data_IF_927138338866
#
_entry.id   IF_927138338866
#
_cell.length_a   1.000
_cell.length_b   1.000
_cell.length_c   1.000
_cell.angle_alpha   90.00
_cell.angle_beta   90.00
_cell.angle_gamma   90.00
#
_symmetry.space_group_name_H-M   'P 1'
#
loop_
_entity.id
_entity.type
_entity.pdbx_description
1 polymer ?
#
# COMPACT_ATOMS: atom_id res chain seq x y z
N UNK A 1 27.44 -1.83 -51.25
CA UNK A 1 26.30 -2.38 -50.02
C UNK A 1 26.12 -3.23 -49.09
N UNK A 2 27.33 -4.23 -48.77
CA UNK A 2 27.22 -5.15 -47.38
C UNK A 2 26.93 -4.62 -46.49
N UNK A 3 27.88 -3.18 -46.63
CA UNK A 3 28.47 -2.71 -45.33
C UNK A 3 27.17 -1.52 -44.51
N UNK A 4 26.56 -0.91 -45.76
CA UNK A 4 25.30 -0.35 -45.35
C UNK A 4 24.25 -1.32 -44.27
N UNK A 5 23.68 -2.30 -45.21
CA UNK A 5 23.37 -3.64 -44.18
C UNK A 5 23.77 -3.95 -42.40
N UNK A 6 24.95 -4.04 -42.72
CA UNK A 6 25.58 -4.22 -41.16
C UNK A 6 24.98 -2.71 -40.09
N UNK A 7 25.46 -1.84 -41.15
CA UNK A 7 25.09 -0.68 -40.00
C UNK A 7 24.01 -0.22 -40.05
N UNK A 8 22.68 -0.64 -40.54
CA UNK A 8 21.08 -1.18 -40.11
C UNK A 8 20.77 -1.85 -39.66
N UNK A 9 21.55 -3.17 -39.47
CA UNK A 9 21.15 -4.27 -38.32
C UNK A 9 22.05 -3.95 -37.18
N UNK A 10 23.03 -3.11 -36.95
CA UNK A 10 23.59 -2.65 -35.80
C UNK A 10 22.60 -1.53 -35.61
N UNK A 11 22.04 -0.59 -36.10
CA UNK A 11 20.64 0.78 -35.77
C UNK A 11 19.98 -0.34 -34.87
N UNK A 12 19.36 -1.48 -35.58
CA UNK A 12 17.56 -2.19 -35.24
C UNK A 12 18.04 -2.93 -34.03
N UNK A 13 19.41 -3.64 -33.65
CA UNK A 13 19.43 -4.14 -32.79
C UNK A 13 19.66 -2.94 -31.27
N UNK A 14 20.29 -2.21 -31.46
CA UNK A 14 20.63 -0.82 -30.62
C UNK A 14 19.53 -0.21 -30.64
N UNK A 15 18.51 -0.08 -31.30
CA UNK A 15 17.30 0.50 -31.12
C UNK A 15 16.42 -0.13 -30.13
N UNK A 16 16.43 -1.60 -30.26
CA UNK A 16 15.39 -2.93 -30.03
C UNK A 16 16.00 -2.99 -28.31
N UNK A 17 17.40 -2.69 -28.18
CA UNK A 17 18.06 -2.41 -26.84
C UNK A 17 17.45 -1.65 -25.96
N UNK A 18 17.56 -0.08 -26.56
CA UNK A 18 16.95 0.84 -25.53
C UNK A 18 15.82 0.96 -25.35
N UNK A 19 14.86 0.08 -26.39
CA UNK A 19 13.59 0.67 -26.10
C UNK A 19 13.15 -1.01 -25.03
N UNK A 20 13.49 -1.75 -25.11
CA UNK A 20 13.67 -2.54 -24.07
C UNK A 20 14.50 -2.03 -22.63
N UNK A 21 15.14 -1.71 -22.89
CA UNK A 21 15.65 -0.96 -21.56
C UNK A 21 15.28 0.04 -20.74
N UNK A 22 14.30 0.64 -21.72
CA UNK A 22 13.20 1.57 -21.34
C UNK A 22 12.11 1.20 -21.01
N UNK A 23 12.16 0.49 -21.54
CA UNK A 23 10.50 -0.37 -20.89
C UNK A 23 10.87 -0.99 -19.71
N UNK A 24 12.14 -1.45 -19.22
CA UNK A 24 12.34 -1.61 -18.02
C UNK A 24 12.25 -1.10 -16.94
N UNK A 25 13.14 0.39 -17.52
CA UNK A 25 12.81 0.69 -16.68
C UNK A 25 12.13 1.53 -16.37
N UNK A 26 10.94 2.32 -17.06
CA UNK A 26 9.30 1.95 -17.20
C UNK A 26 8.65 1.28 -16.38
N UNK A 27 8.64 -0.05 -16.07
CA UNK A 27 8.22 -0.71 -15.14
C UNK A 27 8.93 -0.76 -13.88
N UNK A 28 10.25 -0.86 -13.93
CA UNK A 28 10.39 -0.35 -12.83
C UNK A 28 10.48 0.65 -12.10
N UNK A 29 10.54 1.77 -12.64
CA UNK A 29 9.46 3.25 -12.17
C UNK A 29 8.37 3.21 -11.52
N UNK A 30 7.55 2.62 -12.54
CA UNK A 30 6.19 2.25 -11.86
C UNK A 30 6.10 1.49 -11.17
N UNK A 31 6.34 0.64 -10.72
CA UNK A 31 6.77 -0.18 -9.46
C UNK A 31 6.86 0.25 -8.48
N UNK A 32 8.34 1.07 -8.35
CA UNK A 32 8.79 1.71 -7.37
C UNK A 32 7.78 2.97 -7.01
N UNK A 33 6.82 3.43 -7.93
CA UNK A 33 6.02 4.51 -7.58
C UNK A 33 4.47 4.21 -7.24
N UNK A 34 4.38 2.62 -7.22
CA UNK A 34 2.92 2.42 -6.80
C UNK A 34 3.36 1.60 -5.03
N UNK A 35 2.90 2.04 -4.17
CA UNK A 35 2.95 1.28 -2.99
C UNK A 35 2.30 0.00 -2.67
N UNK A 36 1.39 -0.38 -3.48
CA UNK A 36 0.33 -1.60 -3.65
C UNK A 36 1.31 -2.61 -4.18
N UNK A 37 1.75 -2.27 -5.53
CA UNK A 37 2.93 -3.31 -6.41
C UNK A 37 4.03 -3.83 -5.69
N UNK A 38 4.42 -3.18 -4.86
CA UNK A 38 5.38 -3.03 -4.23
C UNK A 38 5.74 -4.58 -2.91
N UNK A 39 4.21 -4.31 -2.08
CA UNK A 39 4.06 -4.71 -1.16
C UNK A 39 3.28 -6.60 -1.93
N UNK A 40 2.50 -5.84 -3.30
CA UNK A 40 2.51 -7.48 -3.73
C UNK A 40 3.50 -8.41 -4.58
N UNK A 41 4.52 -7.54 -4.77
CA UNK A 41 5.79 -8.04 -4.98
C UNK A 41 6.46 -9.28 -3.96
N UNK A 42 6.26 -7.73 -2.95
CA UNK A 42 6.73 -8.85 -1.54
C UNK A 42 6.21 -10.13 -1.24
N UNK A 43 5.31 -9.73 -1.31
CA UNK A 43 4.39 -11.27 -1.00
C UNK A 43 4.54 -12.35 -2.34
N UNK A 44 4.87 -11.87 -3.30
CA UNK A 44 5.17 -12.79 -4.77
C UNK A 44 6.74 -13.55 -4.57
N UNK A 45 7.43 -12.58 -4.11
CA UNK A 45 8.64 -13.11 -3.78
C UNK A 45 8.93 -14.12 -2.46
N UNK A 46 7.89 -13.44 -1.58
CA UNK A 46 7.41 -14.73 -0.15
C UNK A 46 7.45 -16.41 -0.56
N UNK A 47 5.94 -16.33 -1.34
CA UNK A 47 5.55 -17.24 -2.36
C UNK A 47 6.80 -18.52 -2.97
N UNK A 48 7.02 -17.55 -3.55
CA UNK A 48 8.34 -18.40 -4.70
C UNK A 48 9.56 -18.84 -3.45
N UNK A 49 9.73 -18.45 -2.55
CA UNK A 49 10.63 -18.54 -1.44
C UNK A 49 10.14 -19.73 -0.86
N UNK A 50 8.90 -19.45 -0.29
CA UNK A 50 8.26 -20.99 0.56
C UNK A 50 8.05 -22.25 -0.38
N UNK A 51 7.58 -21.42 -1.75
CA UNK A 51 7.52 -23.17 -2.96
C UNK A 51 8.97 -23.76 -3.12
N UNK A 52 10.23 -22.88 -2.93
CA UNK A 52 11.88 -23.45 -3.52
C UNK A 52 11.96 -24.42 -2.22
N UNK A 53 11.71 -23.89 -1.14
CA UNK A 53 11.97 -24.56 -0.07
C UNK A 53 11.22 -25.98 0.17
N UNK A 54 9.84 -26.03 0.05
CA UNK A 54 9.10 -27.15 -0.19
C UNK A 54 9.98 -27.96 -0.92
N UNK A 55 9.77 -27.72 -2.53
CA UNK A 55 11.03 -28.88 -3.68
C UNK A 55 11.76 -29.06 -3.31
N UNK A 56 12.84 -28.67 -2.52
CA UNK A 56 13.74 -28.39 -1.27
C UNK A 56 13.89 -29.99 -0.64
N UNK A 57 13.08 -29.95 -0.11
CA UNK A 57 11.95 -30.64 1.39
C UNK A 57 12.13 -32.03 0.77
N UNK A 58 11.56 -31.55 -0.22
CA UNK A 58 10.31 -32.93 -1.34
C UNK A 58 11.86 -33.63 -1.98
N UNK A 59 12.89 -32.98 -2.17
CA UNK A 59 14.23 -33.65 -2.77
C UNK A 59 14.66 -34.23 -2.35
N UNK A 60 15.04 -33.63 -1.24
CA UNK A 60 15.97 -34.40 -0.01
C UNK A 60 15.23 -35.25 0.36
N UNK A 61 14.17 -35.36 0.72
CA UNK A 61 13.04 -36.58 1.34
C UNK A 61 13.08 -38.08 0.54
N UNK A 62 12.98 -37.70 -0.99
CA UNK A 62 12.96 -38.36 -2.00
C UNK A 62 14.28 -39.15 -1.99
N UNK A 63 15.71 -38.11 -1.72
CA UNK A 63 17.05 -38.65 -1.76
C UNK A 63 17.11 -39.79 -0.46
N UNK A 64 16.48 -39.20 0.70
CA UNK A 64 16.04 -40.46 1.34
C UNK A 64 16.06 -41.32 1.44
N UNK A 65 14.41 -41.57 1.10
CA UNK A 65 13.95 -42.63 0.91
C UNK A 65 14.75 -43.56 -0.42
N UNK A 66 15.12 -43.36 -1.22
CA UNK A 66 16.29 -44.10 -1.84
C UNK A 66 17.11 -44.85 -1.18
N UNK A 67 18.00 -44.00 -0.70
CA UNK A 67 19.32 -44.64 0.23
C UNK A 67 18.61 -45.38 1.04
N UNK A 68 17.73 -45.07 1.68
CA UNK A 68 16.68 -46.17 3.30
C UNK A 68 16.75 -47.65 1.92
N UNK A 69 16.13 -47.35 1.35
CA UNK A 69 16.01 -48.81 -0.27
C UNK A 69 17.06 -49.41 -0.15
N UNK A 70 18.22 -48.52 -0.90
CA UNK A 70 19.39 -49.19 -0.89
C UNK A 70 19.90 -50.05 0.24
N UNK A 71 20.37 -49.25 1.85
CA UNK A 71 20.45 -49.97 2.97
C UNK A 71 19.55 -51.32 2.93
N UNK A 72 18.41 -51.77 3.12
CA UNK A 72 17.05 -52.01 3.30
C UNK A 72 17.90 -53.36 2.42
N UNK A 73 17.55 -53.47 1.05
CA UNK A 73 18.33 -54.67 0.27
C UNK A 73 19.70 -55.20 0.24
N UNK A 74 20.67 -54.10 1.03
CA UNK A 74 22.49 -54.26 1.20
C UNK A 74 21.78 -55.57 3.04
N UNK A 75 20.75 -54.99 3.53
CA UNK A 75 20.52 -55.84 5.01
C UNK A 75 20.14 -57.30 4.78
N UNK A 76 19.41 -57.16 4.07
CA UNK A 76 18.53 -58.54 3.11
C UNK A 76 19.36 -59.62 2.31
N UNK A 77 20.28 -59.07 1.50
CA UNK A 77 21.55 -59.40 1.08
C UNK A 77 22.32 -60.49 2.34
N UNK A 78 22.74 -59.52 2.76
CA UNK A 78 23.78 -59.63 3.93
C UNK A 78 22.63 -61.30 5.18
N UNK A 79 21.76 -61.01 5.48
CA UNK A 79 20.79 -61.91 5.79
C UNK A 79 20.44 -63.09 5.05
N UNK A 80 20.21 -63.00 4.29
CA UNK A 80 20.13 -64.14 3.07
C UNK A 80 21.52 -65.18 2.99
N UNK A 81 23.03 -64.46 2.99
CA UNK A 81 24.19 -65.31 2.69
C UNK A 81 24.63 -65.44 3.63
N UNK A 82 24.17 -65.25 5.31
CA UNK A 82 24.33 -65.41 6.38
C UNK A 82 23.53 -67.13 6.13
N UNK A 83 22.28 -66.85 6.22
CA UNK A 83 21.39 -67.92 6.37
C UNK A 83 21.67 -69.14 5.22
N UNK A 84 22.38 -69.16 4.32
CA UNK A 84 22.89 -69.58 3.49
C UNK A 84 24.07 -70.99 3.62
N UNK A 85 24.98 -69.54 4.64
CA UNK A 85 26.64 -70.54 5.33
C UNK A 85 25.66 -71.34 6.24
N UNK A 86 24.89 -70.65 7.06
CA UNK A 86 24.38 -71.45 8.17
C UNK A 86 24.24 -72.46 7.80
N UNK A 87 23.11 -72.86 6.66
CA UNK A 87 22.87 -73.66 6.11
C UNK A 87 23.75 -75.02 5.43
N UNK A 88 24.75 -73.97 4.74
CA UNK A 88 26.18 -74.81 3.81
C UNK A 88 26.23 -75.44 5.40
N UNK A 89 27.04 -74.97 6.29
CA UNK A 89 28.28 -75.14 7.48
C UNK A 89 27.52 -76.10 7.82
N UNK A 90 25.91 -76.10 8.47
CA UNK A 90 25.16 -77.10 9.06
C UNK A 90 25.61 -78.91 8.29
N UNK A 91 25.18 -78.52 6.88
CA UNK A 91 24.89 -80.00 6.14
C UNK A 91 26.78 -80.75 5.65
N UNK A 92 27.34 -79.73 5.71
CA UNK A 92 29.18 -80.34 5.81
C UNK A 92 29.12 -80.62 7.01
N UNK A 93 28.97 -80.42 8.33
CA UNK A 93 28.98 -81.02 9.50
C UNK A 93 28.40 -81.91 9.78
N UNK A 94 27.39 -82.28 9.45
CA UNK A 94 26.21 -83.50 9.07
C UNK A 94 27.18 -84.59 8.24
N UNK A 95 27.26 -84.15 7.30
CA UNK A 95 28.13 -85.32 6.27
C UNK A 95 29.11 -85.71 7.24
N UNK A 96 30.20 -84.65 7.81
CA UNK A 96 31.03 -85.41 8.36
C UNK A 96 30.94 -86.43 9.60
N UNK A 97 29.69 -85.82 10.37
CA UNK A 97 29.61 -86.75 11.62
C UNK A 97 28.43 -87.94 10.83
N UNK A 98 28.12 -88.54 10.04
CA UNK A 98 27.45 -89.28 9.24
C UNK A 98 28.81 -90.13 9.09
N UNK A 99 29.60 -89.45 8.52
CA UNK A 99 31.16 -90.34 7.82
C UNK A 99 31.73 -90.61 8.82
N UNK A 100 32.13 -89.68 10.35
CA UNK A 100 32.46 -90.41 11.37
C UNK A 100 31.82 -91.37 12.30
N UNK A 101 30.30 -91.64 12.14
CA UNK A 101 29.71 -92.54 12.61
C UNK A 101 29.54 -93.51 12.21
N UNK A 102 29.50 -93.93 10.68
CA UNK A 102 30.08 -95.04 9.81
C UNK A 102 31.49 -95.49 9.94
N UNK A 103 32.74 -94.65 9.82
CA UNK A 103 33.81 -95.28 10.12
C UNK A 103 33.86 -96.05 11.84
N UNK A 104 33.27 -95.31 12.56
CA UNK A 104 33.08 -95.89 14.17
C UNK A 104 32.33 -97.35 14.06
N UNK A 105 31.40 -96.98 13.17
CA UNK A 105 30.36 -98.39 13.24
C UNK A 105 31.36 -99.73 12.36
N UNK A 106 31.82 -99.20 11.26
CA UNK A 106 33.02 -100.21 10.44
C UNK A 106 34.03 -100.87 11.27
N UNK A 107 34.63 -99.87 11.88
CA UNK A 107 35.86 -100.09 12.87
C UNK A 107 35.35 -101.39 14.34
N UNK A 108 33.81 -101.12 14.72
CA UNK A 108 33.27 -101.92 15.62
C UNK A 108 32.65 -103.20 14.80
N UNK A 109 32.64 -103.46 13.18
CA UNK A 109 32.61 -104.92 13.01
C UNK A 109 33.93 -105.14 12.29
N UNK A 110 34.72 -104.35 12.29
CA UNK A 110 36.12 -105.22 11.85
C UNK A 110 36.65 -105.65 13.43
N UNK A 111 36.51 -104.97 14.14
CA UNK A 111 37.00 -105.44 15.38
C UNK A 111 36.16 -106.85 16.16
N UNK A 112 34.85 -106.95 15.95
CA UNK A 112 34.47 -108.32 15.90
C UNK A 112 34.86 -109.82 15.21
N UNK A 113 35.02 -109.06 14.09
CA UNK A 113 35.73 -110.12 12.67
C UNK A 113 36.61 -110.18 13.28
N UNK A 114 38.13 -109.56 13.90
CA UNK A 114 39.32 -110.30 14.56
C UNK A 114 39.28 -111.20 15.33
N UNK A 115 37.88 -110.27 16.21
CA UNK A 115 37.80 -111.35 17.85
C UNK A 115 37.50 -112.87 17.21
N UNK A 116 36.51 -112.87 16.00
CA UNK A 116 35.40 -114.30 15.96
C UNK A 116 37.00 -115.21 15.41
N UNK A 117 37.63 -114.45 13.93
CA UNK A 117 38.99 -115.69 13.42
C UNK A 117 39.90 -116.13 14.39
N UNK A 118 39.72 -114.72 15.51
CA UNK A 118 40.51 -115.77 16.72
C UNK A 118 40.37 -116.47 17.34
N UNK A 119 39.01 -116.38 17.78
CA UNK A 119 38.02 -117.82 18.28
C UNK A 119 38.39 -118.87 17.41
N UNK A 120 38.22 -118.24 16.01
CA UNK A 120 38.34 -119.62 14.88
C UNK A 120 39.71 -120.37 15.53
N UNK A 121 41.00 -119.65 14.80
CA UNK A 121 42.16 -120.01 15.21
C UNK A 121 42.41 -120.75 16.56
N UNK A 122 41.84 -120.20 17.43
CA UNK A 122 41.85 -121.04 18.71
C UNK A 122 41.53 -122.43 18.77
N UNK A 123 40.16 -122.35 17.97
CA UNK A 123 39.84 -123.64 18.20
C UNK A 123 40.43 -124.80 17.00
N UNK A 124 41.30 -124.40 16.32
CA UNK A 124 41.93 -125.13 15.45
C UNK A 124 43.44 -125.36 16.34
N UNK A 125 43.87 -124.30 16.81
CA UNK A 125 45.11 -124.98 17.97
C UNK A 125 45.11 -125.79 18.35
N UNK A 126 43.60 -126.24 18.90
CA UNK A 126 43.47 -126.96 20.32
C UNK A 126 44.46 -128.53 20.09
N UNK A 127 44.72 -128.76 18.45
CA UNK A 127 45.72 -130.02 18.93
C UNK A 127 46.95 -129.85 18.47
N UNK A 128 47.50 -128.37 18.74
CA UNK A 128 48.94 -128.23 18.03
C UNK A 128 49.55 -127.83 19.31
N UNK A 129 49.27 -128.03 20.44
CA UNK A 129 50.25 -127.63 21.84
C UNK A 129 50.12 -126.18 22.24
N UNK A 130 50.60 -126.04 23.29
CA UNK A 130 50.40 -124.62 24.14
C UNK A 130 51.33 -123.61 23.68
N UNK A 131 52.57 -123.71 22.57
CA UNK A 131 53.28 -122.91 22.58
C UNK A 131 52.70 -122.13 21.02
N UNK A 132 51.97 -122.89 20.35
CA UNK A 132 51.17 -122.05 19.58
C UNK A 132 49.87 -121.60 19.49
N UNK A 133 49.30 -121.94 20.89
CA UNK A 133 48.07 -121.26 21.43
C UNK A 133 48.88 -119.64 21.48
N UNK A 134 49.87 -119.93 22.21
CA UNK A 134 50.09 -118.60 23.19
C UNK A 134 51.13 -117.47 22.08
N UNK A 135 51.44 -118.04 20.90
CA UNK A 135 51.92 -117.68 20.07
C UNK A 135 50.62 -116.81 19.06
N UNK A 136 49.25 -117.54 18.84
CA UNK A 136 48.44 -117.04 18.25
C UNK A 136 47.78 -116.16 19.12
N UNK A 137 47.58 -116.05 20.34
CA UNK A 137 47.18 -114.92 21.34
C UNK A 137 47.94 -113.52 21.37
N UNK A 138 49.47 -114.13 21.40
CA UNK A 138 50.46 -113.11 20.78
C UNK A 138 50.10 -112.21 19.68
N UNK A 139 50.18 -112.53 18.81
CA UNK A 139 49.93 -111.97 17.24
C UNK A 139 48.50 -110.88 17.24
N UNK A 140 46.88 -112.22 18.03
CA UNK A 140 45.93 -111.32 18.31
C UNK A 140 46.06 -110.09 18.72
N UNK A 141 46.71 -110.22 20.32
CA UNK A 141 46.72 -108.99 21.21
C UNK A 141 47.81 -107.98 20.23
N UNK A 142 48.97 -108.33 19.32
CA UNK A 142 49.72 -107.18 19.04
C UNK A 142 48.55 -106.10 17.64
N UNK A 143 47.79 -107.63 16.72
CA UNK A 143 46.91 -106.98 15.88
C UNK A 143 45.87 -105.95 16.57
N UNK A 144 45.06 -106.33 17.60
CA UNK A 144 44.21 -105.85 18.28
C UNK A 144 44.98 -103.94 18.49
N UNK A 145 45.96 -104.30 18.98
CA UNK A 145 46.51 -103.50 19.98
C UNK A 145 46.89 -102.26 18.37
N UNK A 146 47.35 -103.16 17.22
CA UNK A 146 47.63 -102.02 16.10
C UNK A 146 46.34 -101.46 15.51
N UNK A 147 45.49 -102.34 15.35
CA UNK A 147 43.62 -102.05 14.80
C UNK A 147 43.38 -100.94 16.48
N UNK A 148 43.23 -101.07 17.16
CA UNK A 148 43.04 -99.66 18.09
C UNK A 148 43.52 -98.52 17.48
N UNK A 149 44.86 -98.60 17.57
CA UNK A 149 46.07 -97.55 17.42
C UNK A 149 45.46 -96.88 16.49
N UNK A 150 45.65 -97.56 15.37
CA UNK A 150 45.36 -96.99 13.87
C UNK A 150 43.53 -96.38 13.92
N UNK A 151 42.68 -97.13 14.33
CA UNK A 151 41.33 -96.14 14.56
C UNK A 151 41.37 -94.81 15.43
N UNK A 152 42.19 -94.91 16.67
CA UNK A 152 42.50 -94.28 17.60
C UNK A 152 42.93 -93.25 16.82
N UNK A 153 44.19 -92.63 15.80
CA UNK A 153 44.89 -91.60 14.85
C UNK A 153 43.36 -91.05 14.40
N UNK A 154 42.68 -92.08 13.66
CA UNK A 154 41.75 -91.87 12.72
C UNK A 154 40.64 -91.02 13.26
N UNK A 155 40.53 -91.49 14.38
CA UNK A 155 39.34 -90.53 15.11
C UNK A 155 39.42 -89.18 15.19
N UNK A 156 40.89 -88.76 15.83
CA UNK A 156 41.45 -88.10 16.39
C UNK A 156 41.84 -86.69 15.00
N UNK A 157 41.97 -87.29 13.66
CA UNK A 157 42.23 -86.99 12.13
C UNK A 157 40.54 -86.17 11.95
N UNK A 158 39.84 -87.17 12.32
CA UNK A 158 37.75 -86.90 11.84
C UNK A 158 37.87 -85.72 12.89
N UNK A 159 37.88 -86.07 13.83
CA UNK A 159 37.51 -84.60 15.42
C UNK A 159 38.24 -83.77 14.63
N UNK A 160 39.61 -83.85 14.60
CA UNK A 160 40.08 -82.56 13.96
C UNK A 160 39.47 -81.89 12.73
N UNK A 161 39.36 -82.56 11.47
CA UNK A 161 38.63 -82.26 10.18
C UNK A 161 37.01 -81.40 10.61
N UNK A 162 36.15 -82.35 11.54
CA UNK A 162 34.73 -81.30 12.29
C UNK A 162 35.33 -80.08 12.76
N UNK A 163 36.22 -80.37 13.80
CA UNK A 163 36.63 -78.95 14.31
C UNK A 163 36.81 -77.67 13.69
N UNK A 164 38.06 -78.21 12.27
CA UNK A 164 38.59 -77.32 11.43
C UNK A 164 37.07 -76.75 10.35
N UNK A 165 36.19 -77.40 10.24
CA UNK A 165 34.87 -76.92 9.59
C UNK A 165 33.82 -76.27 10.19
N UNK A 166 33.80 -75.98 11.55
CA UNK A 166 33.15 -75.64 12.70
C UNK A 166 33.36 -74.54 13.02
N UNK A 167 35.15 -74.34 13.16
CA UNK A 167 36.12 -72.81 12.93
C UNK A 167 35.84 -72.35 11.64
N UNK A 168 35.80 -72.92 10.87
CA UNK A 168 35.91 -72.13 9.34
C UNK A 168 34.62 -71.70 8.83
N UNK A 169 33.49 -72.39 9.10
CA UNK A 169 31.93 -71.96 9.25
C UNK A 169 31.54 -71.18 9.74
N UNK A 170 32.11 -70.93 11.30
CA UNK A 170 32.02 -69.64 12.17
C UNK A 170 32.50 -68.51 12.30
N UNK A 171 34.05 -68.65 11.52
CA UNK A 171 34.75 -67.19 10.47
C UNK A 171 33.73 -66.95 9.37
N UNK A 172 33.16 -67.65 8.44
CA UNK A 172 32.87 -66.99 7.63
C UNK A 172 31.12 -66.36 8.15
N UNK A 173 30.67 -66.76 8.83
CA UNK A 173 29.49 -66.21 9.19
C UNK A 173 30.15 -64.72 10.34
N UNK A 174 30.98 -64.61 10.90
CA UNK A 174 31.46 -63.26 11.67
C UNK A 174 31.94 -62.40 10.68
N UNK A 175 32.92 -62.98 9.34
CA UNK A 175 32.40 -61.90 8.40
C UNK A 175 31.19 -61.31 7.89
N UNK A 176 30.68 -61.66 8.00
CA UNK A 176 29.24 -61.63 7.01
C UNK A 176 28.32 -60.45 8.10
N UNK A 177 28.77 -60.85 9.30
CA UNK A 177 27.88 -60.20 10.57
C UNK A 177 28.39 -58.98 10.90
N UNK A 178 30.32 -58.64 10.30
CA UNK A 178 30.82 -57.27 10.64
C UNK A 178 30.30 -57.05 9.73
N UNK A 179 30.77 -57.25 8.51
CA UNK A 179 29.81 -56.54 7.02
C UNK A 179 28.41 -56.09 7.44
N UNK A 180 28.03 -56.47 8.13
CA UNK A 180 26.00 -56.24 8.51
C UNK A 180 26.23 -54.87 9.70
N UNK A 181 27.08 -54.82 10.69
CA UNK A 181 27.62 -54.35 11.66
C UNK A 181 27.94 -52.68 10.26
N UNK A 182 28.89 -52.82 10.03
CA UNK A 182 29.29 -51.50 8.62
C UNK A 182 28.03 -51.39 8.39
N UNK A 183 26.97 -51.82 7.96
CA UNK A 183 26.03 -51.42 7.07
C UNK A 183 25.04 -50.56 7.93
N UNK A 184 24.75 -51.10 9.19
CA UNK A 184 23.79 -50.30 9.77
C UNK A 184 24.45 -49.08 10.80
N UNK A 185 25.73 -49.01 10.95
CA UNK A 185 26.76 -47.82 10.91
C UNK A 185 26.55 -46.73 10.04
N UNK A 186 27.11 -47.36 8.57
CA UNK A 186 26.76 -46.50 7.73
C UNK A 186 25.16 -46.02 7.57
N UNK A 187 24.05 -46.67 7.81
CA UNK A 187 22.90 -45.87 7.97
C UNK A 187 22.63 -45.12 8.97
N UNK A 188 22.99 -45.19 10.32
CA UNK A 188 23.34 -44.30 11.28
C UNK A 188 23.83 -42.67 11.27
N UNK A 189 24.93 -42.94 10.44
CA UNK A 189 25.66 -41.68 9.61
C UNK A 189 24.94 -41.01 8.95
N UNK A 190 24.55 -41.49 7.82
CA UNK A 190 23.91 -40.96 7.11
C UNK A 190 22.09 -40.23 7.54
N UNK A 191 22.00 -41.06 8.53
CA UNK A 191 20.78 -40.30 9.16
C UNK A 191 21.01 -39.52 9.97
N UNK A 192 22.19 -39.37 10.93
CA UNK A 192 22.28 -38.17 11.39
C UNK A 192 22.82 -37.05 10.49
N UNK A 193 23.58 -37.41 9.42
CA UNK A 193 23.46 -36.30 8.33
C UNK A 193 22.40 -35.72 7.89
N UNK A 194 21.25 -36.45 7.38
CA UNK A 194 20.03 -35.72 6.80
C UNK A 194 19.37 -35.16 7.90
N UNK A 195 19.27 -35.56 9.00
CA UNK A 195 18.39 -34.49 10.32
C UNK A 195 19.44 -33.48 10.25
N UNK A 196 20.92 -33.09 9.95
CA UNK A 196 21.31 -32.07 10.38
C UNK A 196 20.84 -31.07 8.99
N UNK A 197 20.77 -31.99 7.86
CA UNK A 197 20.46 -31.02 6.90
C UNK A 197 19.19 -30.38 6.74
N UNK A 198 18.56 -31.50 7.08
CA UNK A 198 16.92 -31.20 7.33
C UNK A 198 16.48 -30.10 8.21
N UNK A 199 17.68 -29.62 9.37
CA UNK A 199 17.53 -28.74 10.46
C UNK A 199 17.86 -27.93 10.44
N UNK A 200 18.83 -27.62 9.14
CA UNK A 200 19.41 -26.69 8.39
C UNK A 200 18.86 -25.84 7.54
N UNK A 201 18.19 -26.57 6.68
CA UNK A 201 17.23 -26.06 5.92
C UNK A 201 16.28 -25.55 6.21
N UNK A 202 15.23 -26.40 7.43
CA UNK A 202 14.37 -25.66 7.72
C UNK A 202 14.60 -24.07 8.69
N UNK A 203 16.37 -23.74 9.22
CA UNK A 203 16.40 -22.97 10.17
C UNK A 203 16.56 -21.63 9.20
N UNK A 204 17.19 -21.63 8.14
CA UNK A 204 17.26 -20.93 6.98
C UNK A 204 15.97 -20.25 6.31
N UNK A 205 15.37 -21.73 6.38
CA UNK A 205 13.88 -21.09 5.58
C UNK A 205 12.98 -19.87 6.82
N UNK A 206 13.80 -20.09 8.17
CA UNK A 206 12.71 -19.57 9.22
C UNK A 206 12.97 -18.36 9.29
N UNK A 207 14.63 -18.10 9.05
CA UNK A 207 15.67 -16.90 9.03
C UNK A 207 14.92 -16.13 7.78
N UNK A 208 14.87 -16.59 6.48
CA UNK A 208 14.32 -15.88 5.36
C UNK A 208 12.57 -15.21 5.53
N UNK A 209 12.21 -16.39 6.11
CA UNK A 209 10.03 -15.93 6.18
C UNK A 209 10.26 -14.97 7.23
N UNK A 210 11.18 -14.60 8.44
CA UNK A 210 11.16 -13.37 9.48
C UNK A 210 12.13 -12.15 8.12
N UNK A 211 12.57 -12.06 7.62
CA UNK A 211 13.50 -11.28 6.29
C UNK A 211 12.21 -10.77 5.71
N UNK A 212 11.53 -11.75 4.99
CA UNK A 212 10.14 -11.35 4.41
C UNK A 212 8.99 -10.71 4.59
N UNK A 213 8.71 -11.04 6.16
CA UNK A 213 7.82 -10.60 7.08
C UNK A 213 7.90 -8.80 7.20
N UNK A 214 9.21 -8.71 7.56
CA UNK A 214 9.93 -7.69 7.96
C UNK A 214 9.53 -6.86 6.73
N UNK A 215 9.88 -6.97 5.60
CA UNK A 215 9.79 -6.03 3.84
C UNK A 215 8.34 -6.25 4.16
N UNK A 216 7.46 -6.77 4.12
CA UNK A 216 6.52 -6.46 3.79
C UNK A 216 5.60 -5.77 4.65
N UNK A 217 5.98 -5.60 5.88
CA UNK A 217 5.97 -5.23 7.56
C UNK A 217 5.94 -3.54 7.15
N UNK A 218 6.95 -3.42 6.78
CA UNK A 218 7.94 -2.22 6.07
C UNK A 218 7.22 -1.26 5.21
N UNK A 219 7.01 -1.68 4.09
CA UNK A 219 5.80 -1.46 2.75
C UNK A 219 4.52 -1.49 2.98
N UNK A 220 3.94 -1.95 3.98
CA UNK A 220 2.57 -1.92 4.78
C UNK A 220 2.75 -0.26 5.16
N UNK A 221 3.45 -0.24 6.25
CA UNK A 221 3.47 1.32 6.69
C UNK A 221 3.90 2.19 5.40
N UNK A 222 4.59 2.61 4.34
CA UNK A 222 4.90 3.17 3.76
C UNK A 222 4.00 3.35 2.99
N UNK A 223 2.91 2.33 2.20
CA UNK A 223 1.96 2.64 2.04
C UNK A 223 0.75 3.75 2.82
N UNK A 224 0.78 3.09 4.04
CA UNK A 224 -0.43 3.93 5.10
C UNK A 224 -0.05 5.12 4.86
N UNK A 225 1.55 5.36 4.77
CA UNK A 225 1.99 6.93 4.83
C UNK A 225 1.38 7.96 4.03
N UNK A 226 1.87 7.03 2.32
CA UNK A 226 1.57 7.98 1.42
C UNK A 226 0.06 8.02 1.21
N UNK A 227 -0.58 6.96 1.63
CA UNK A 227 -2.05 7.58 1.50
C UNK A 227 -2.96 8.96 2.24
N UNK A 228 -1.58 8.73 3.58
CA UNK A 228 -2.00 10.04 4.51
C UNK A 228 -1.39 11.22 4.32
N UNK A 229 -0.62 11.22 3.34
CA UNK A 229 0.03 12.69 2.58
C UNK A 229 -0.82 13.01 1.57
N UNK A 230 -1.64 12.01 0.53
CA UNK A 230 -1.99 11.91 -0.70
C UNK A 230 -3.70 12.61 -0.10
N UNK A 231 -4.30 12.31 1.30
CA UNK A 231 -5.19 12.86 1.62
C UNK A 231 -4.94 14.35 2.51
N UNK A 232 -4.07 14.68 2.60
CA UNK A 232 -3.69 16.25 3.21
C UNK A 232 -3.57 17.11 1.73
N UNK A 233 -3.41 16.57 0.56
CA UNK A 233 -3.00 17.40 -0.31
C UNK A 233 -4.36 17.71 -0.90
N UNK A 234 -4.92 16.47 -1.38
CA UNK A 234 -6.81 16.95 -1.43
C UNK A 234 -7.43 17.68 -0.67
N UNK A 235 -7.54 17.42 0.59
CA UNK A 235 -8.12 18.09 2.05
C UNK A 235 -7.36 19.77 1.40
N UNK A 236 -6.27 20.04 1.23
CA UNK A 236 -5.82 21.56 0.91
C UNK A 236 -6.10 22.32 0.24
N UNK A 237 -6.30 21.44 -1.28
CA UNK A 237 -6.89 21.75 -2.73
C UNK A 237 -8.87 22.43 -2.50
N UNK A 238 -8.92 21.25 -1.59
CA UNK A 238 -10.55 21.16 -1.28
C UNK A 238 -10.71 22.51 -0.49
N UNK A 239 -10.08 23.34 0.75
CA UNK A 239 -10.09 24.46 1.16
C UNK A 239 -9.77 25.39 0.69
N UNK A 240 -8.90 25.50 -0.61
CA UNK A 240 -8.87 26.63 -1.50
C UNK A 240 -9.77 26.91 -2.07
N UNK A 241 -10.38 26.21 -3.02
CA UNK A 241 -11.40 26.13 -3.70
C UNK A 241 -12.45 26.63 -3.01
N UNK A 242 -12.79 26.41 -1.41
CA UNK A 242 -14.09 27.16 -0.92
C UNK A 242 -13.57 28.29 -0.72
N UNK A 243 -12.33 29.09 -0.68
CA UNK A 243 -11.96 30.43 -0.14
C UNK A 243 -11.78 30.82 -1.13
N UNK A 244 -11.89 30.65 -2.51
CA UNK A 244 -12.15 30.91 -3.68
C UNK A 244 -13.19 31.53 -4.30
N UNK A 245 -14.42 30.56 -3.79
CA UNK A 245 -15.37 30.30 -3.67
C UNK A 245 -16.43 31.53 -3.47
N UNK A 246 -15.62 31.51 -1.74
CA UNK A 246 -16.59 32.51 -0.78
C UNK A 246 -16.67 33.79 -1.10
N UNK A 247 -14.77 34.09 -1.65
CA UNK A 247 -14.49 35.24 -2.04
C UNK A 247 -14.80 35.92 -3.53
N UNK A 248 -15.49 34.89 -4.26
CA UNK A 248 -16.27 35.34 -5.82
C UNK A 248 -17.71 36.21 -5.11
N UNK A 249 -18.38 34.87 -4.18
CA UNK A 249 -19.47 35.31 -3.80
C UNK A 249 -19.73 36.60 -2.67
N UNK A 250 -18.56 36.74 -2.11
CA UNK A 250 -18.44 38.11 -1.57
C UNK A 250 -18.45 39.40 -2.24
N UNK A 251 -17.17 39.28 -3.33
CA UNK A 251 -17.42 40.85 -4.68
C UNK A 251 -18.49 40.85 -4.79
N UNK A 252 -19.56 39.34 -5.33
CA UNK A 252 -21.04 39.97 -6.00
C UNK A 252 -21.99 40.33 -4.80
N UNK A 253 -22.04 40.14 -3.81
CA UNK A 253 -22.85 40.58 -2.75
C UNK A 253 -22.66 41.81 -2.59
N UNK A 254 -21.17 42.13 -2.70
CA UNK A 254 -20.66 44.05 -2.42
C UNK A 254 -21.08 44.54 -3.48
N UNK A 255 -21.13 43.93 -4.41
CA UNK A 255 -21.52 44.46 -5.94
C UNK A 255 -22.85 45.18 -6.05
N UNK A 256 -23.55 43.89 -5.82
CA UNK A 256 -24.76 43.74 -5.70
C UNK A 256 -25.90 44.90 -4.76
N UNK A 257 -25.24 44.86 -3.30
CA UNK A 257 -25.67 45.78 -1.84
C UNK A 257 -25.20 47.23 -2.57
N UNK A 258 -23.91 47.53 -3.50
CA UNK A 258 -23.45 48.73 -3.75
C UNK A 258 -24.47 49.40 -4.53
N UNK A 259 -24.88 48.53 -5.71
CA UNK A 259 -26.11 49.36 -6.95
C UNK A 259 -27.07 49.49 -6.70
N UNK A 260 -27.94 48.68 -5.36
CA UNK A 260 -28.69 48.87 -4.86
C UNK A 260 -28.87 50.29 -4.13
N UNK A 261 -27.75 50.47 -3.28
CA UNK A 261 -27.74 51.68 -2.58
C UNK A 261 -27.52 53.20 -3.83
N UNK A 262 -27.02 52.88 -4.88
CA UNK A 262 -26.70 53.94 -5.77
C UNK A 262 -28.34 54.18 -6.38
N UNK A 263 -29.46 52.75 -6.77
CA UNK A 263 -30.56 53.26 -6.79
C UNK A 263 -31.40 53.60 -6.02
N UNK A 264 -31.63 53.43 -4.81
CA UNK A 264 -31.92 54.10 -3.57
C UNK A 264 -31.61 55.96 -3.52
N UNK A 265 -30.29 56.19 -3.55
CA UNK A 265 -29.86 57.29 -3.81
C UNK A 265 -30.49 58.03 -4.59
N UNK A 266 -30.11 57.46 -6.07
CA UNK A 266 -30.57 58.36 -7.09
C UNK A 266 -32.77 58.79 -6.89
N UNK A 267 -32.97 57.70 -6.56
CA UNK A 267 -35.13 57.80 -6.24
C UNK A 267 -34.73 59.20 -4.83
N UNK A 268 -33.82 59.34 -3.90
CA UNK A 268 -34.18 60.40 -3.17
C UNK A 268 -33.82 61.98 -4.10
N UNK A 269 -32.68 61.74 -4.96
CA UNK A 269 -31.80 63.06 -5.81
C UNK A 269 -33.14 63.48 -6.33
N UNK A 270 -34.19 62.43 -7.53
CA UNK A 270 -35.02 62.75 -7.98
C UNK A 270 -36.41 64.08 -7.42
N UNK A 271 -36.30 63.75 -5.74
CA UNK A 271 -36.82 65.30 -5.11
C UNK A 271 -36.19 66.58 -4.79
N UNK A 272 -35.04 66.86 -5.11
CA UNK A 272 -33.90 67.55 -4.81
C UNK A 272 -33.74 68.13 -6.62
N UNK A 273 -33.95 67.67 -6.94
CA UNK A 273 -33.71 67.95 -8.32
C UNK A 273 -35.10 68.53 -8.96
N UNK A 274 -36.21 68.27 -8.31
CA UNK A 274 -37.55 69.23 -8.71
C UNK A 274 -37.28 69.93 -7.87
N UNK A 275 -36.84 70.16 -6.49
CA UNK A 275 -37.08 71.53 -6.17
C UNK A 275 -36.15 72.45 -6.36
N UNK A 276 -35.12 72.18 -6.60
CA UNK A 276 -33.94 73.39 -6.95
C UNK A 276 -33.92 73.78 -8.92
N UNK A 277 -35.23 72.49 -9.54
CA UNK A 277 -35.59 73.21 -10.69
C UNK A 277 -37.06 74.32 -10.39
N UNK A 278 -37.92 74.15 -9.46
CA UNK A 278 -38.83 75.23 -8.92
C UNK A 278 -38.45 75.89 -8.65
N UNK A 279 -37.27 76.02 -7.53
CA UNK A 279 -36.26 77.22 -7.20
C UNK A 279 -35.84 78.40 -8.53
N UNK A 280 -35.30 77.62 -9.36
CA UNK A 280 -34.89 78.17 -10.34
C UNK A 280 -35.75 78.88 -11.15
N UNK A 281 -36.83 78.20 -11.53
CA UNK A 281 -38.15 78.96 -11.92
C UNK A 281 -38.42 80.18 -11.24
N UNK A 282 -38.67 80.02 -9.98
CA UNK A 282 -38.40 81.35 -9.29
C UNK A 282 -37.85 82.65 -9.11
N UNK A 283 -36.51 81.82 -9.32
CA UNK A 283 -35.52 82.70 -9.72
C UNK A 283 -35.12 83.68 -10.81
N UNK A 284 -35.58 82.23 -11.90
CA UNK A 284 -35.43 83.24 -13.35
C UNK A 284 -37.08 84.37 -13.49
N UNK A 285 -38.23 84.03 -12.83
CA UNK A 285 -39.47 85.05 -13.08
C UNK A 285 -38.76 86.37 -11.80
N UNK A 286 -38.41 86.17 -10.99
CA UNK A 286 -37.98 87.44 -9.99
C UNK A 286 -37.02 88.55 -10.64
N UNK A 287 -35.62 87.72 -11.67
CA UNK A 287 -34.71 88.51 -12.14
C UNK A 287 -35.07 89.52 -13.32
N UNK A 288 -35.85 90.42 -13.36
CA UNK A 288 -35.91 91.21 -14.13
C UNK A 288 -34.88 91.57 -14.88
N UNK A 289 -34.46 92.11 -16.36
CA UNK A 289 -33.21 92.40 -16.38
C UNK A 289 -33.11 94.30 -16.60
N UNK A 290 -32.91 94.42 -15.47
CA UNK A 290 -32.79 95.62 -14.95
C UNK A 290 -32.89 96.31 -13.91
N UNK A 291 -33.08 97.88 -13.60
CA UNK A 291 -33.81 98.18 -12.14
C UNK A 291 -35.61 98.59 -12.97
N UNK A 292 -36.31 97.64 -13.88
CA UNK A 292 -37.35 97.57 -13.85
C UNK A 292 -38.34 96.63 -12.65
N UNK A 293 -38.74 96.67 -12.41
CA UNK A 293 -39.90 96.28 -11.75
C UNK A 293 -40.30 95.06 -11.96
N UNK A 294 -40.66 93.94 -11.82
CA UNK A 294 -40.94 92.96 -12.41
C UNK A 294 -42.66 92.61 -12.31
N UNK A 295 -43.39 92.53 -13.19
CA UNK A 295 -44.70 92.17 -13.23
C UNK A 295 -45.02 90.79 -13.48
N UNK A 296 -45.01 90.87 -12.48
CA UNK A 296 -45.78 89.26 -11.89
C UNK A 296 -46.90 89.59 -11.55
N UNK A 297 -47.61 88.70 -12.81
CA UNK A 297 -48.49 88.45 -12.42
C UNK A 297 -48.78 87.57 -11.16
N UNK A 298 -50.57 87.92 -10.63
CA UNK A 298 -51.19 86.84 -9.52
C UNK A 298 -51.40 85.16 -9.80
N UNK A 299 -50.00 84.62 -9.54
CA UNK A 299 -50.68 82.95 -9.33
C UNK A 299 -49.11 82.33 -10.88
N UNK A 300 -48.58 83.53 -11.65
CA UNK A 300 -47.51 82.43 -11.83
C UNK A 300 -46.53 81.80 -11.47
N UNK A 301 -46.11 82.12 -9.73
CA UNK A 301 -45.38 81.55 -8.92
C UNK A 301 -45.85 80.25 -8.33
N UNK A 302 -47.24 79.64 -9.01
CA UNK A 302 -48.13 78.38 -8.23
C UNK A 302 -46.85 76.87 -7.78
N UNK A 303 -45.72 77.68 -7.78
CA UNK A 303 -44.43 76.67 -7.63
C UNK A 303 -44.34 76.14 -6.41
N UNK A 304 -45.05 76.72 -5.12
CA UNK A 304 -44.60 76.84 -4.13
C UNK A 304 -45.55 75.00 -2.96
N UNK A 305 -46.65 75.52 -3.59
CA UNK A 305 -47.46 73.98 -3.22
C UNK A 305 -46.42 73.08 -3.46
N UNK A 306 -45.79 73.11 -4.76
CA UNK A 306 -44.81 71.72 -5.24
C UNK A 306 -43.68 71.74 -4.81
N UNK A 307 -42.97 72.31 -4.31
CA UNK A 307 -41.63 73.03 -3.23
C UNK A 307 -42.12 72.07 -2.42
N UNK A 308 -43.05 72.37 -1.39
CA UNK A 308 -43.19 71.47 0.00
C UNK A 308 -43.89 70.09 -0.44
N UNK A 309 -44.27 69.77 -1.56
CA UNK A 309 -44.51 68.55 -2.02
C UNK A 309 -43.73 67.67 -2.13
N UNK A 310 -42.85 68.04 -2.70
CA UNK A 310 -41.50 67.77 -3.17
C UNK A 310 -40.39 67.86 -2.04
N UNK A 311 -40.72 68.16 -1.14
CA UNK A 311 -39.89 68.08 0.49
C UNK A 311 -40.66 66.84 1.64
N UNK A 312 -41.79 66.71 1.28
CA UNK A 312 -42.67 65.41 2.23
C UNK A 312 -42.07 64.61 1.11
N UNK A 313 -41.78 64.46 -0.21
CA UNK A 313 -41.55 63.28 -0.46
C UNK A 313 -39.81 63.51 -0.93
N UNK A 314 -39.04 63.78 -0.31
CA UNK A 314 -37.95 63.64 -0.17
C UNK A 314 -37.72 63.53 1.48
N UNK A 315 -38.23 64.17 2.21
CA UNK A 315 -38.28 63.82 3.69
C UNK A 315 -38.69 61.53 3.92
N UNK A 316 -39.91 61.35 3.55
CA UNK A 316 -40.41 60.34 3.75
C UNK A 316 -39.19 59.11 2.96
N UNK A 317 -38.57 59.63 1.54
CA UNK A 317 -37.42 58.81 0.93
C UNK A 317 -36.64 58.89 1.92
N UNK A 318 -35.57 59.42 2.50
CA UNK A 318 -34.64 59.91 3.45
C UNK A 318 -35.42 58.61 4.94
N UNK A 319 -36.42 59.11 5.17
CA UNK A 319 -36.49 57.80 6.62
C UNK A 319 -36.84 56.19 6.10
N UNK A 320 -36.99 56.13 4.49
CA UNK A 320 -36.61 54.78 3.68
C UNK A 320 -35.33 54.36 3.67
N UNK A 321 -34.55 54.99 3.09
CA UNK A 321 -33.18 55.76 2.78
C UNK A 321 -32.76 54.57 3.99
N UNK A 322 -32.34 55.39 5.17
CA UNK A 322 -32.03 55.15 6.23
C UNK A 322 -32.00 53.61 6.83
N UNK A 323 -33.79 53.48 6.90
CA UNK A 323 -33.88 52.45 7.45
C UNK A 323 -33.54 50.85 6.28
N UNK A 324 -33.28 51.06 5.18
CA UNK A 324 -32.46 49.84 4.58
C UNK A 324 -31.17 49.87 4.42
N UNK A 325 -30.37 51.09 4.67
CA UNK A 325 -29.48 50.77 4.82
C UNK A 325 -28.86 50.37 5.87
N UNK A 326 -29.33 50.75 6.94
CA UNK A 326 -28.82 49.55 8.46
C UNK A 326 -29.18 48.02 7.88
N UNK A 327 -29.69 47.42 7.30
CA UNK A 327 -30.04 46.18 6.99
C UNK A 327 -29.06 45.79 5.61
N UNK A 328 -28.13 46.35 4.95
CA UNK A 328 -27.23 46.21 4.07
C UNK A 328 -25.65 45.19 4.81
N UNK A 329 -25.44 44.34 5.39
CA UNK A 329 -23.96 44.04 6.16
C UNK A 329 -22.88 44.21 5.52
N UNK A 330 -22.96 43.80 3.55
CA UNK A 330 -21.70 43.88 2.65
C UNK A 330 -22.00 45.24 1.80
N UNK A 331 -22.09 46.57 2.59
CA UNK A 331 -22.14 47.94 1.80
C UNK A 331 -20.79 48.25 1.69
N UNK A 332 -19.73 48.52 0.60
CA UNK A 332 -18.47 49.02 0.58
C UNK A 332 -18.34 50.41 1.53
N UNK A 333 -17.76 50.52 2.32
CA UNK A 333 -17.23 51.66 3.46
C UNK A 333 -17.43 52.90 2.80
N UNK A 334 -16.86 53.25 1.89
CA UNK A 334 -16.65 54.52 1.27
C UNK A 334 -18.51 54.70 0.78
N UNK A 335 -18.61 54.22 -0.61
CA UNK A 335 -19.61 54.50 -0.90
C UNK A 335 -20.96 54.15 0.27
N UNK A 336 -21.21 53.57 1.33
CA UNK A 336 -22.27 54.32 1.73
C UNK A 336 -21.36 54.98 2.69
N UNK A 337 -20.42 56.38 2.71
CA UNK A 337 -19.90 57.22 3.48
C UNK A 337 -20.62 58.40 2.52
N UNK A 338 -20.27 58.47 1.40
CA UNK A 338 -20.40 59.36 0.09
C UNK A 338 -21.91 59.22 0.49
N UNK A 339 -23.11 58.60 0.06
CA UNK A 339 -24.25 58.44 -0.05
C UNK A 339 -24.82 58.86 1.27
N UNK A 340 -24.79 58.72 2.53
CA UNK A 340 -24.65 59.22 3.97
C UNK A 340 -24.50 60.67 3.94
N UNK A 341 -23.31 60.82 4.09
CA UNK A 341 -23.29 62.59 3.40
C UNK A 341 -24.13 63.28 3.08
N UNK A 342 -23.90 62.82 1.34
CA UNK A 342 -24.88 63.31 0.54
C UNK A 342 -26.50 63.65 1.37
N UNK A 343 -26.97 62.33 1.54
CA UNK A 343 -28.27 62.66 2.34
C UNK A 343 -28.53 63.71 2.98
N UNK A 344 -27.50 63.63 4.44
CA UNK A 344 -27.62 64.69 5.43
C UNK A 344 -27.71 65.94 5.07
N UNK A 345 -26.44 66.38 3.68
CA UNK A 345 -26.58 67.09 3.23
C UNK A 345 -27.32 68.30 2.44
N UNK A 346 -27.97 67.52 1.77
CA UNK A 346 -29.60 67.62 1.19
C UNK A 346 -30.61 67.97 2.13
N UNK A 347 -30.78 67.09 3.43
CA UNK A 347 -31.73 67.48 4.65
C UNK A 347 -31.39 68.60 5.10
N UNK A 348 -30.31 69.32 5.43
CA UNK A 348 -29.68 70.67 5.77
C UNK A 348 -30.16 71.66 4.53
N UNK A 349 -30.38 71.38 3.61
CA UNK A 349 -30.67 72.52 2.56
C UNK A 349 -32.18 72.66 2.84
N UNK A 350 -32.89 71.66 2.33
CA UNK A 350 -34.45 71.28 2.52
C UNK A 350 -34.98 71.64 3.74
N UNK A 351 -33.94 71.92 4.52
CA UNK A 351 -34.65 72.50 6.10
C UNK A 351 -33.99 73.75 6.85
N UNK A 352 -33.28 74.05 5.44
CA UNK A 352 -32.94 75.63 5.91
C UNK A 352 -34.16 76.83 5.69
N UNK A 353 -34.14 77.60 6.85
CA UNK A 353 -35.12 78.83 7.59
C UNK A 353 -35.47 79.36 6.09
N UNK A 354 -34.42 79.84 5.36
CA UNK A 354 -34.51 80.82 3.65
C UNK A 354 -35.43 79.89 2.76
N UNK A 355 -35.57 78.59 2.94
CA UNK A 355 -36.44 77.54 1.97
C UNK A 355 -38.23 77.97 2.37
N UNK A 356 -37.90 78.14 4.10
CA UNK A 356 -39.12 78.05 4.47
C UNK A 356 -40.30 79.72 4.64
N UNK A 357 -38.84 80.32 4.34
CA UNK A 357 -39.12 81.62 4.27
C UNK A 357 -39.82 81.91 2.75
N UNK A 358 -39.10 81.55 1.39
CA UNK A 358 -38.90 81.97 0.47
C UNK A 358 -40.64 81.15 -0.04
N UNK A 359 -41.02 79.86 0.16
CA UNK A 359 -42.07 79.21 0.17
C UNK A 359 -43.44 80.07 0.72
N UNK A 360 -43.18 80.70 2.02
CA UNK A 360 -44.71 81.34 2.64
C UNK A 360 -44.79 82.74 2.66
N UNK A 361 -43.19 83.57 2.26
CA UNK A 361 -43.58 84.68 2.22
C UNK A 361 -43.39 85.49 0.86
N UNK A 362 -42.47 84.96 0.14
CA UNK A 362 -42.36 85.35 -1.46
C UNK A 362 -43.64 85.60 -2.12
N UNK A 363 -44.74 84.20 -2.15
CA UNK A 363 -46.51 84.37 -2.40
C UNK A 363 -46.78 86.08 -2.37
N UNK A 364 -46.78 86.35 -0.91
CA UNK A 364 -47.69 87.41 -0.35
C UNK A 364 -46.91 88.42 -0.57
N UNK A 365 -45.48 88.38 -0.52
CA UNK A 365 -44.77 89.72 -1.02
C UNK A 365 -44.82 90.08 -2.43
N UNK A 366 -45.58 88.77 -3.41
CA UNK A 366 -45.96 89.12 -5.14
C UNK A 366 -47.48 90.10 -4.95
N UNK A 367 -48.25 89.26 -4.06
CA UNK A 367 -49.42 89.99 -3.79
C UNK A 367 -49.72 91.28 -3.22
N UNK A 368 -48.91 91.71 -2.21
CA UNK A 368 -48.69 92.85 -2.08
C UNK A 368 -47.79 93.96 -2.88
N UNK A 369 -47.05 93.49 -3.64
CA UNK A 369 -46.47 94.22 -4.62
C UNK A 369 -45.09 94.63 -3.65
N UNK A 370 -45.08 94.10 -2.67
CA UNK A 370 -44.00 94.43 -1.98
C UNK A 370 -42.50 94.16 -2.65
N UNK A 371 -41.54 95.52 -3.69
CA UNK A 371 -40.43 94.84 -4.56
C UNK A 371 -39.58 94.77 -3.67
N UNK A 372 -39.26 95.18 -2.11
CA UNK A 372 -38.27 95.39 -1.39
C UNK A 372 -38.14 93.68 -0.75
N UNK A 373 -39.42 92.91 -0.25
CA UNK A 373 -39.44 91.70 -0.17
C UNK A 373 -39.47 90.98 -1.27
N UNK A 374 -39.56 91.24 -2.42
CA UNK A 374 -39.71 90.08 -3.74
C UNK A 374 -38.72 90.26 -4.03
N UNK A 375 -37.38 90.97 -3.66
CA UNK A 375 -35.84 90.90 -4.05
C UNK A 375 -35.47 90.09 -2.87
N UNK A 376 -35.57 90.50 -1.53
CA UNK A 376 -34.89 89.82 -0.74
C UNK A 376 -35.31 88.20 -0.54
N UNK A 377 -36.03 87.72 -1.30
CA UNK A 377 -36.42 86.68 -1.06
C UNK A 377 -36.23 85.89 -2.63
N UNK A 378 -35.74 86.70 -3.83
CA UNK A 378 -35.08 86.11 -4.59
C UNK A 378 -33.79 85.85 -4.17
N UNK A 379 -33.02 87.16 -3.65
CA UNK A 379 -31.66 86.80 -3.66
C UNK A 379 -32.08 85.53 -2.74
N UNK A 380 -32.81 85.28 -1.69
CA UNK A 380 -32.40 83.97 -0.71
C UNK A 380 -32.90 82.74 -1.98
N UNK A 381 -33.95 82.24 -2.54
CA UNK A 381 -33.86 81.87 -3.65
C UNK A 381 -32.62 81.80 -4.31
N UNK A 382 -32.05 82.02 -5.28
CA UNK A 382 -30.85 81.98 -5.33
C UNK A 382 -29.67 81.42 -4.81
N UNK A 383 -29.29 82.18 -3.43
CA UNK A 383 -28.67 81.47 -2.31
C UNK A 383 -28.75 79.68 -2.23
N UNK A 384 -30.16 79.48 -2.33
CA UNK A 384 -30.48 78.06 -2.21
C UNK A 384 -30.14 77.01 -3.27
N UNK A 385 -30.49 77.91 -4.77
CA UNK A 385 -29.97 77.07 -5.67
C UNK A 385 -28.79 77.07 -5.66
N UNK A 386 -27.73 77.83 -5.26
CA UNK A 386 -26.18 77.76 -5.53
C UNK A 386 -25.94 76.78 -4.52
N UNK A 387 -26.28 76.96 -3.44
CA UNK A 387 -26.11 75.45 -2.27
C UNK A 387 -26.53 74.17 -3.22
N UNK A 388 -27.88 73.94 -3.62
CA UNK A 388 -28.26 72.60 -4.05
C UNK A 388 -27.26 72.83 -5.41
N UNK A 389 -26.92 73.58 -6.18
CA UNK A 389 -26.01 72.89 -7.01
C UNK A 389 -24.25 72.79 -6.67
N UNK A 390 -24.26 73.12 -5.57
CA UNK A 390 -22.47 73.08 -4.99
C UNK A 390 -22.72 71.62 -4.81
N UNK A 391 -24.21 71.03 -4.07
CA UNK A 391 -24.42 69.59 -3.82
C UNK A 391 -24.63 68.67 -4.21
N UNK A 392 -25.17 68.93 -5.68
CA UNK A 392 -24.88 68.40 -6.54
C UNK A 392 -23.66 67.66 -7.75
N UNK A 393 -22.45 68.88 -7.66
CA UNK A 393 -20.89 68.92 -7.56
C UNK A 393 -20.49 68.17 -6.56
N UNK A 394 -20.54 68.41 -5.51
CA UNK A 394 -19.82 67.30 -4.68
C UNK A 394 -20.27 65.84 -4.75
N UNK A 395 -21.23 65.76 -4.90
CA UNK A 395 -22.31 63.83 -5.00
C UNK A 395 -21.45 63.77 -6.54
N UNK A 396 -21.57 63.73 -7.43
CA UNK A 396 -20.81 63.85 -8.97
C UNK A 396 -19.26 63.62 -8.63
N UNK A 397 -18.52 64.36 -7.99
CA UNK A 397 -17.16 64.25 -7.63
C UNK A 397 -16.90 63.11 -6.96
N UNK A 398 -17.86 62.72 -5.60
CA UNK A 398 -17.45 62.07 -4.55
C UNK A 398 -18.20 60.60 -5.80
N UNK A 399 -18.74 60.20 -6.66
CA UNK A 399 -19.33 58.94 -7.22
C UNK A 399 -18.14 58.86 -8.51
N UNK A 400 -17.92 60.08 -8.65
CA UNK A 400 -16.47 59.95 -9.89
C UNK A 400 -15.63 59.40 -9.38
N UNK A 401 -15.20 59.49 -7.84
CA UNK A 401 -14.62 58.19 -7.28
C UNK A 401 -14.40 57.38 -7.01
N UNK A 402 -15.12 56.68 -6.58
CA UNK A 402 -15.70 55.68 -6.50
C UNK A 402 -15.87 54.79 -7.50
N UNK A 403 -16.75 55.61 -8.61
CA UNK A 403 -16.69 54.69 -10.14
C UNK A 403 -15.49 53.72 -10.69
N UNK A 404 -14.40 54.79 -10.41
CA UNK A 404 -13.22 53.91 -10.76
C UNK A 404 -13.02 53.03 -9.60
N UNK A 405 -13.49 52.43 -8.41
CA UNK A 405 -13.18 51.45 -8.19
C UNK A 405 -14.25 50.34 -8.27
N UNK A 406 -15.67 50.58 -8.87
CA UNK A 406 -16.64 49.60 -9.16
C UNK A 406 -16.76 49.47 -11.34
N UNK A 407 -15.40 50.67 -11.79
CA UNK A 407 -15.39 50.39 -13.22
C UNK A 407 -15.38 48.67 -13.39
N UNK A 408 -16.44 48.04 -13.77
CA UNK A 408 -16.66 46.47 -14.09
C UNK A 408 -15.29 46.15 -15.28
N UNK A 409 -14.56 45.61 -14.97
CA UNK A 409 -13.62 44.75 -16.03
C UNK A 409 -14.46 43.99 -16.59
N UNK A 410 -15.38 43.85 -17.89
CA UNK A 410 -16.00 42.69 -18.60
C UNK A 410 -15.25 41.49 -18.55
N UNK A 411 -14.19 41.12 -18.28
CA UNK A 411 -13.37 39.92 -18.04
C UNK A 411 -13.96 39.31 -16.99
N UNK A 412 -14.36 39.64 -15.89
CA UNK A 412 -15.15 39.13 -14.62
C UNK A 412 -16.35 38.72 -14.70
N UNK A 413 -17.29 39.15 -15.76
CA UNK A 413 -18.79 38.77 -16.05
C UNK A 413 -18.55 37.50 -16.81
N UNK A 414 -17.91 37.16 -17.96
CA UNK A 414 -18.16 36.07 -18.47
C UNK A 414 -17.36 34.55 -17.56
N UNK A 415 -17.13 34.93 -16.44
CA UNK A 415 -16.34 34.20 -15.71
C UNK A 415 -16.95 33.61 -14.80
N UNK A 416 -18.16 34.24 -14.76
CA UNK A 416 -19.44 33.54 -13.70
C UNK A 416 -20.87 33.03 -14.45
N UNK A 417 -20.35 33.00 -15.68
CA UNK A 417 -21.29 32.76 -16.79
C UNK A 417 -21.12 31.56 -17.57
N UNK A 418 -19.92 31.19 -17.13
CA UNK A 418 -19.56 30.02 -17.77
C UNK A 418 -19.23 28.61 -16.33
#
# INVERSE_FOLDING_TARGET
MQYVAYAEGAKMASGAAKETSSNLFGIWDTWNSNPQMRKDHANELKKKSDEAYNNDMEELKKTRSAFDQEIAKRHAAADMQMSELVKSNNTELKTLQDQFNRDEASHGMAMKMMVREHAEKMKELRSEGREAQERAEREHRMKMSEAEEEHRKEKEIAQEKMDAAKREGSMKIALVEEEKQKIMKERSDELEKYTREMNEMAKNHQEERKKHNAIIGQKKMEMIGSKRDQLKIESEKILESMRNDINLLLAVEIKQNGSHLVEKLIDLFESVKTVKCLMDTVQTELTTIGDEVPEITPGQLSTFDDIKRHKTLFDNRVARFRKNVVTSSFTDAKLYEICMTTVSDFEKIMDKQDMKLVCHHLPKAVENQDFKKIKYYADMASKLNNQFSQEVQHLAAGFSNVSKTYAIDRSNQAAIQN
#
